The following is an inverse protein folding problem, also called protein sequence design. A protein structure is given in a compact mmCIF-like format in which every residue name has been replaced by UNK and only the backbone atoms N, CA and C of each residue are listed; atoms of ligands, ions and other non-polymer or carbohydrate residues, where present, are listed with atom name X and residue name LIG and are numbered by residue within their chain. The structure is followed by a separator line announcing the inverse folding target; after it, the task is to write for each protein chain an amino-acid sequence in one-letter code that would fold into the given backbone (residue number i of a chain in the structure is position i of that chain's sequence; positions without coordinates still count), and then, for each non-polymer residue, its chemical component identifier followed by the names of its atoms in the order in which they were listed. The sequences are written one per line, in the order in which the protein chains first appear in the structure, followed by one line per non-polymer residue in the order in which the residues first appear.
data_IF_564378876465
#
_entry.id   IF_564378876465
#
_cell.length_a   1.000
_cell.length_b   1.000
_cell.length_c   1.000
_cell.angle_alpha   90.00
_cell.angle_beta   90.00
_cell.angle_gamma   90.00
#
_symmetry.space_group_name_H-M   'P 1'
#
loop_
_entity.id
_entity.type
_entity.pdbx_description
1 polymer ?
#
# COMPACT_ATOMS: atom_id res chain seq x y z
N UNK A 1 2.93 -7.80 -3.90
CA UNK A 1 4.02 -8.72 -2.75
C UNK A 1 2.93 -9.87 -1.88
N UNK A 2 3.44 -11.15 -1.45
CA UNK A 2 2.68 -11.72 -0.93
C UNK A 2 2.81 -11.97 0.33
N UNK A 3 1.61 -12.26 1.03
CA UNK A 3 1.73 -12.11 2.56
C UNK A 3 0.91 -13.36 2.93
N UNK A 4 1.22 -14.55 3.26
CA UNK A 4 0.13 -15.59 3.37
C UNK A 4 -0.53 -15.41 4.90
N UNK A 5 -2.10 -15.51 4.74
CA UNK A 5 -3.12 -15.81 5.99
C UNK A 5 -2.59 -16.84 6.58
N UNK A 6 -2.77 -16.76 7.94
CA UNK A 6 -2.66 -18.03 8.49
C UNK A 6 -3.30 -17.63 10.34
N UNK A 7 -5.01 -17.97 10.36
CA UNK A 7 -5.86 -18.26 11.48
C UNK A 7 -5.81 -19.23 11.44
N UNK A 8 -6.08 -19.50 12.99
CA UNK A 8 -6.32 -20.39 13.43
C UNK A 8 -7.74 -21.25 12.63
N UNK A 9 -7.29 -23.08 13.24
CA UNK A 9 -8.88 -23.32 12.60
C UNK A 9 -9.79 -23.19 13.04
N UNK A 10 -11.32 -22.99 12.60
CA UNK A 10 -12.22 -22.53 13.59
C UNK A 10 -12.31 -21.20 13.93
N UNK A 11 -11.58 -20.05 13.17
CA UNK A 11 -11.90 -18.80 13.18
C UNK A 11 -12.59 -18.32 12.27
N UNK A 12 -13.56 -17.03 12.48
CA UNK A 12 -14.18 -16.53 11.09
C UNK A 12 -13.16 -15.02 11.29
N UNK A 13 -12.84 -15.22 10.10
CA UNK A 13 -12.64 -13.01 10.15
C UNK A 13 -13.62 -12.53 9.96
N UNK A 14 -13.28 -11.26 10.58
CA UNK A 14 -14.30 -10.14 11.22
C UNK A 14 -14.10 -9.17 9.91
N UNK A 15 -12.55 -8.66 10.19
CA UNK A 15 -12.38 -7.75 9.11
C UNK A 15 -11.13 -7.77 8.59
N UNK A 16 -10.01 -7.14 7.97
CA UNK A 16 -9.24 -7.09 6.89
C UNK A 16 -8.69 -5.62 6.69
N UNK A 17 -7.76 -5.12 6.70
CA UNK A 17 -7.09 -3.77 6.45
C UNK A 17 -6.04 -4.11 6.00
N UNK A 18 -5.59 -3.71 4.59
CA UNK A 18 -4.89 -3.57 3.91
C UNK A 18 -3.85 -2.29 4.09
N UNK A 19 -2.65 -2.49 4.26
CA UNK A 19 -1.81 -1.24 4.61
C UNK A 19 -0.76 -0.86 3.90
N UNK A 20 -0.51 0.25 3.15
CA UNK A 20 1.00 0.08 2.16
C UNK A 20 1.35 1.57 3.29
N UNK A 21 2.94 1.35 3.32
CA UNK A 21 3.39 2.47 3.91
C UNK A 21 4.83 3.30 2.87
N UNK A 22 4.86 4.11 2.34
CA UNK A 22 5.75 4.34 1.24
C UNK A 22 6.95 5.41 1.70
N UNK A 23 7.92 5.22 1.59
CA UNK A 23 8.86 6.41 1.23
C UNK A 23 9.45 6.79 0.73
N UNK A 24 8.83 8.00 0.50
CA UNK A 24 9.34 8.71 -1.15
C UNK A 24 10.48 9.74 -1.06
N UNK A 25 11.90 9.47 -1.78
CA UNK A 25 12.58 10.86 -1.55
C UNK A 25 13.14 11.57 -3.17
N UNK A 26 12.89 12.62 -3.24
CA UNK A 26 12.88 13.56 -4.10
C UNK A 26 14.69 13.94 -4.19
N UNK A 27 15.56 13.14 -5.31
CA UNK A 27 16.68 13.24 -5.59
C UNK A 27 16.97 14.70 -6.29
N UNK A 28 15.96 15.43 -6.74
CA UNK A 28 15.60 16.13 -8.00
C UNK A 28 15.62 17.87 -7.40
N UNK A 29 16.39 18.50 -8.07
CA UNK A 29 15.95 20.37 -7.47
C UNK A 29 14.77 20.33 -8.00
N UNK A 30 13.71 19.55 -8.43
CA UNK A 30 12.39 19.85 -9.25
C UNK A 30 11.46 19.58 -8.37
N UNK A 31 10.64 20.04 -8.16
CA UNK A 31 9.49 19.68 -7.68
C UNK A 31 8.75 18.45 -8.53
N UNK A 32 8.18 17.31 -7.75
CA UNK A 32 7.55 16.13 -8.40
C UNK A 32 6.28 16.04 -7.97
N UNK A 33 4.98 15.60 -8.58
CA UNK A 33 4.16 15.16 -8.24
C UNK A 33 3.72 13.78 -8.74
N UNK A 34 3.35 12.81 -7.98
CA UNK A 34 3.40 11.23 -7.60
C UNK A 34 1.75 11.01 -7.23
N UNK A 35 1.24 9.64 -8.27
CA UNK A 35 0.29 9.29 -8.42
C UNK A 35 0.44 7.52 -7.59
N UNK A 36 -0.29 7.77 -6.66
CA UNK A 36 -0.46 6.61 -5.58
C UNK A 36 -1.80 5.62 -5.73
N UNK A 37 -1.34 4.07 -5.57
CA UNK A 37 -2.41 3.20 -5.86
C UNK A 37 -2.29 2.25 -4.73
N UNK A 38 -2.96 1.20 -4.24
CA UNK A 38 -3.09 0.37 -3.64
C UNK A 38 -3.82 -1.07 -4.13
N UNK A 39 -3.61 -1.94 -4.34
CA UNK A 39 -4.40 -3.03 -5.29
C UNK A 39 -4.50 -3.89 -4.22
N UNK A 40 -5.29 -4.76 -3.64
CA UNK A 40 -5.05 -6.23 -2.82
C UNK A 40 -5.87 -7.34 -3.64
N UNK A 41 -5.39 -8.36 -4.13
CA UNK A 41 -6.00 -9.18 -4.91
C UNK A 41 -6.54 -8.82 -6.30
N UNK A 42 -5.74 -8.03 -7.23
CA UNK A 42 -5.94 -7.45 -8.16
C UNK A 42 -7.48 -6.15 -8.16
N UNK A 43 -7.71 -5.97 -7.09
CA UNK A 43 -8.83 -5.01 -6.82
C UNK A 43 -8.18 -3.88 -6.07
N UNK A 44 -8.45 -2.76 -7.15
CA UNK A 44 -8.27 -1.76 -6.73
C UNK A 44 -8.74 -1.11 -5.36
N UNK A 45 -8.36 -1.12 -3.95
CA UNK A 45 -8.92 -0.49 -2.82
C UNK A 45 -8.64 1.10 -2.98
N UNK A 46 -7.12 1.88 -3.17
CA UNK A 46 -7.20 2.77 -3.81
C UNK A 46 -6.51 3.66 -4.64
N UNK A 47 -7.14 4.41 -5.15
CA UNK A 47 -6.33 5.20 -6.49
C UNK A 47 -6.34 7.05 -6.18
N UNK A 48 -5.61 7.73 -6.04
CA UNK A 48 -5.26 8.84 -6.05
C UNK A 48 -3.96 9.34 -7.52
N UNK A 49 -4.24 10.36 -7.98
CA UNK A 49 -2.98 11.16 -8.44
C UNK A 49 -2.74 12.48 -8.46
N UNK A 50 -1.32 12.83 -8.58
CA UNK A 50 -1.26 14.39 -8.30
C UNK A 50 -0.79 14.42 -7.03
N UNK A 51 -1.16 13.39 -5.80
CA UNK A 51 -1.32 13.69 -4.47
C UNK A 51 0.04 14.53 -4.02
N UNK A 52 1.24 14.52 -4.54
CA UNK A 52 2.18 14.31 -3.23
C UNK A 52 2.95 15.58 -4.49
N UNK A 53 2.74 16.90 -3.68
CA UNK A 53 3.67 17.76 -4.11
C UNK A 53 4.88 18.17 -3.62
N UNK A 54 6.03 17.56 -3.93
CA UNK A 54 7.39 17.45 -3.25
C UNK A 54 7.77 18.38 -3.67
N UNK A 55 8.45 19.50 -2.73
CA UNK A 55 9.56 20.86 -2.94
C UNK A 55 10.42 20.45 -3.64
N UNK A 56 11.26 21.64 -4.92
CA UNK A 56 12.42 21.70 -5.22
C UNK A 56 13.24 21.23 -4.48
N UNK A 57 13.62 20.55 -3.49
CA UNK A 57 14.38 19.81 -2.43
C UNK A 57 15.50 18.92 -2.87
N UNK A 58 16.60 19.06 -3.10
CA UNK A 58 17.46 17.61 -3.20
C UNK A 58 17.66 16.97 -1.59
N UNK A 59 17.49 15.44 -1.66
CA UNK A 59 16.98 15.11 -0.38
C UNK A 59 15.76 14.96 0.32
N UNK A 60 14.97 15.39 -0.50
CA UNK A 60 13.76 15.56 0.40
C UNK A 60 13.11 14.59 0.86
N UNK A 61 12.14 14.26 1.97
CA UNK A 61 11.98 12.64 1.98
C UNK A 61 10.68 12.68 2.70
N UNK A 62 9.33 12.35 2.33
CA UNK A 62 8.02 12.24 2.75
C UNK A 62 7.29 10.89 2.86
N UNK A 63 6.86 10.48 3.75
CA UNK A 63 5.96 8.98 3.83
C UNK A 63 4.75 9.41 4.08
N UNK A 64 3.97 8.22 2.89
CA UNK A 64 2.24 7.79 3.09
C UNK A 64 2.13 7.03 3.67
N UNK A 65 1.01 6.76 4.08
CA UNK A 65 0.46 5.48 4.58
C UNK A 65 -0.95 5.31 3.85
N UNK A 66 -1.43 4.19 3.32
CA UNK A 66 -2.20 4.19 2.58
C UNK A 66 -3.00 3.39 3.43
N UNK A 67 -4.18 3.26 3.50
CA UNK A 67 -5.26 2.02 4.71
C UNK A 67 -6.23 1.66 4.31
N UNK A 68 -6.79 0.71 3.51
CA UNK A 68 -7.76 0.35 3.42
C UNK A 68 -8.58 -0.90 3.60
N UNK A 69 -10.05 -0.50 3.69
CA UNK A 69 -10.34 -2.02 4.16
C UNK A 69 -11.10 -3.25 2.99
N UNK A 70 -10.23 -4.55 3.17
CA UNK A 70 -9.80 -5.27 2.32
C UNK A 70 -10.77 -6.56 2.68
N UNK A 71 -11.19 -6.13 3.76
CA UNK A 71 -12.33 -7.22 3.98
C UNK A 71 -13.02 -8.49 3.21
N UNK A 72 -13.47 -7.84 2.01
CA UNK A 72 -14.02 -8.05 0.77
C UNK A 72 -13.21 -9.04 -0.05
N UNK A 73 -11.99 -8.98 -0.11
CA UNK A 73 -10.87 -9.76 -0.45
C UNK A 73 -9.95 -10.78 -0.16
N UNK A 74 -10.47 -10.70 1.37
CA UNK A 74 -10.01 -11.63 2.21
C UNK A 74 -11.02 -12.53 2.40
N UNK A 75 -11.27 -13.78 1.98
CA UNK A 75 -12.30 -14.59 2.43
C UNK A 75 -12.50 -15.87 2.87
N UNK A 76 -10.32 -16.33 3.05
CA UNK A 76 -10.54 -17.45 3.49
C UNK A 76 -9.03 -17.87 3.97
N UNK A 77 -9.17 -18.39 5.30
CA UNK A 77 -7.31 -19.17 6.06
C UNK A 77 -6.75 -19.50 5.04
N UNK A 78 -5.39 -19.32 5.31
CA UNK A 78 -4.21 -20.12 4.34
C UNK A 78 -4.40 -19.38 2.90
N UNK A 79 -5.45 -18.13 2.34
CA UNK A 79 -5.14 -17.39 1.25
C UNK A 79 -3.79 -16.66 0.99
N UNK A 80 -2.88 -16.78 0.21
CA UNK A 80 -1.84 -16.00 -0.17
C UNK A 80 -2.55 -14.41 -0.85
N UNK A 81 -2.46 -13.77 -0.06
CA UNK A 81 -3.09 -12.47 -0.63
C UNK A 81 -2.20 -11.45 -1.31
N UNK A 82 -2.14 -10.91 -2.47
CA UNK A 82 -1.25 -10.37 -2.98
C UNK A 82 -1.64 -8.57 -2.82
N UNK A 83 -0.44 -7.73 -2.21
CA UNK A 83 -0.72 -6.47 -2.26
C UNK A 83 0.21 -5.73 -3.23
N UNK A 84 -0.02 -4.82 -3.96
CA UNK A 84 0.58 -4.42 -4.60
C UNK A 84 0.18 -2.96 -4.59
N UNK A 85 1.38 -1.84 -3.92
CA UNK A 85 1.45 -0.70 -4.07
C UNK A 85 1.93 -0.28 -5.85
N UNK A 86 1.38 0.68 -6.41
CA UNK A 86 1.96 1.17 -7.29
C UNK A 86 2.24 2.81 -7.17
N UNK A 87 3.50 3.16 -7.93
CA UNK A 87 3.59 4.86 -8.22
C UNK A 87 3.23 4.70 -9.61
N UNK A 88 2.86 5.46 -9.88
CA UNK A 88 3.16 6.56 -11.20
C UNK A 88 3.83 7.49 -11.50
N UNK A 89 5.58 8.10 -11.61
CA UNK A 89 5.80 9.15 -11.73
C UNK A 89 4.89 9.80 -13.57
N UNK A 90 4.25 11.24 -12.72
CA UNK A 90 3.90 11.76 -14.06
C UNK A 90 5.16 12.25 -15.09
N UNK A 91 6.23 12.94 -14.47
CA UNK A 91 7.48 12.69 -15.22
C UNK A 91 9.22 12.40 -14.17
N UNK A 92 9.80 11.96 -15.04
CA UNK A 92 11.45 11.68 -14.63
C UNK A 92 12.07 12.60 -14.76
N UNK A 93 13.55 12.35 -13.19
CA UNK A 93 13.82 11.61 -12.92
C UNK A 93 14.55 11.93 -11.48
N UNK A 94 14.84 10.85 -11.06
CA UNK A 94 15.40 10.97 -9.29
C UNK A 94 14.40 11.33 -8.13
N UNK A 95 13.54 10.19 -8.44
CA UNK A 95 12.79 9.92 -6.97
C UNK A 95 12.89 8.35 -6.47
N UNK A 96 13.43 8.22 -5.25
CA UNK A 96 13.93 6.84 -4.50
C UNK A 96 12.72 6.40 -3.57
N UNK A 97 11.85 5.17 -3.90
CA UNK A 97 10.85 4.85 -3.27
C UNK A 97 11.28 3.47 -2.65
N UNK A 98 10.56 2.95 -1.20
CA UNK A 98 10.40 2.19 -0.91
C UNK A 98 8.95 2.24 -0.51
N UNK A 99 8.73 0.54 -0.60
CA UNK A 99 7.24 0.31 0.02
C UNK A 99 7.57 -0.83 1.08
N UNK A 100 6.43 -0.81 2.57
CA UNK A 100 6.63 -1.74 3.17
C UNK A 100 4.93 -2.14 3.17
N UNK A 101 4.66 -3.65 3.41
CA UNK A 101 2.91 -4.04 3.26
C UNK A 101 2.79 -4.33 4.31
N UNK A 102 1.56 -4.11 5.10
CA UNK A 102 0.87 -4.91 6.17
C UNK A 102 -0.05 -5.05 6.22
N UNK A 103 -0.81 -6.06 6.55
CA UNK A 103 -2.02 -7.14 6.84
C UNK A 103 -2.52 -6.86 7.77
N UNK A 104 -3.47 -6.52 8.23
CA UNK A 104 -3.91 -6.41 9.78
C UNK A 104 -5.27 -7.31 9.75
N UNK A 105 -5.48 -9.08 9.98
CA UNK A 105 -6.48 -9.38 10.29
C UNK A 105 -7.18 -9.14 11.39
N UNK A 106 -8.81 -9.23 11.89
CA UNK A 106 -9.02 -9.62 12.79
C UNK A 106 -10.30 -10.93 12.84
N UNK A 107 -9.98 -11.77 13.74
CA UNK A 107 -10.48 -13.30 13.65
C UNK A 107 -11.11 -13.18 15.00
N UNK A 108 -12.14 -13.94 14.71
CA UNK A 108 -13.02 -14.51 16.41
C UNK A 108 -12.66 -16.21 16.35
N UNK A 109 -12.71 -16.70 17.44
CA UNK A 109 -13.02 -18.02 17.35
C UNK A 109 -14.42 -18.28 17.65
N UNK A 110 -15.21 -19.54 17.10
CA UNK A 110 -16.50 -19.71 17.44
C UNK A 110 -16.36 -20.76 18.81
#
# INVERSE_FOLDING_TARGET
KNITLNIPDGATIMSVIAMARINIMNDSANAQKIDLRLDVEAVTLYDQSEIVGFGAVDGASVVFVIAEDATGEVTENGQVVTLEAFETLSAAQSVRFQAQYYLFTVYRMG
#
